data_IF_770038325027
#
_entry.id   IF_770038325027
#
_cell.length_a   1.000
_cell.length_b   1.000
_cell.length_c   1.000
_cell.angle_alpha   90.00
_cell.angle_beta   90.00
_cell.angle_gamma   90.00
#
_symmetry.space_group_name_H-M   'P 1'
#
loop_
_entity.id
_entity.type
_entity.pdbx_description
1 polymer ?
#
# COMPACT_ATOMS: atom_id res chain seq x y z
N UNK A 1 -33.29 10.10 29.25
CA UNK A 1 -33.40 10.41 27.69
C UNK A 1 -32.04 9.54 27.54
N UNK A 2 -32.36 8.46 26.32
CA UNK A 2 -31.25 7.76 26.07
C UNK A 2 -30.19 8.29 24.76
N UNK A 3 -29.06 7.96 25.17
CA UNK A 3 -27.94 8.42 24.76
C UNK A 3 -27.30 7.12 23.69
N UNK A 4 -27.12 7.74 21.81
CA UNK A 4 -27.22 7.52 21.13
C UNK A 4 -25.66 6.80 21.19
N UNK A 5 -25.75 5.15 20.62
CA UNK A 5 -24.11 4.49 21.15
C UNK A 5 -23.45 4.70 19.96
N UNK A 6 -22.63 5.28 20.40
CA UNK A 6 -21.33 5.36 19.26
C UNK A 6 -20.99 4.48 18.81
N UNK A 7 -20.68 4.03 17.11
CA UNK A 7 -20.04 3.56 16.46
C UNK A 7 -18.35 3.57 17.06
N UNK A 8 -18.22 1.90 17.11
CA UNK A 8 -16.55 1.33 17.52
C UNK A 8 -16.08 2.06 16.16
N UNK A 9 -15.01 2.61 16.05
CA UNK A 9 -14.17 2.83 15.05
C UNK A 9 -13.19 3.99 15.47
N UNK A 10 -13.61 5.14 15.75
CA UNK A 10 -12.81 6.45 15.95
C UNK A 10 -11.47 6.01 16.78
N UNK A 11 -10.39 7.07 16.16
CA UNK A 11 -8.97 6.55 16.43
C UNK A 11 -8.68 7.77 17.79
N UNK A 12 -8.10 6.90 18.16
CA UNK A 12 -7.12 7.92 19.11
C UNK A 12 -5.83 7.63 18.88
N UNK A 13 -4.91 8.47 19.11
CA UNK A 13 -3.12 8.17 19.30
C UNK A 13 -2.48 9.45 19.07
N UNK A 14 -2.35 10.09 20.31
CA UNK A 14 -1.09 10.70 21.00
C UNK A 14 -0.05 10.82 19.68
N UNK A 15 0.68 12.00 19.43
CA UNK A 15 1.17 13.40 19.54
C UNK A 15 2.60 14.05 19.82
N UNK A 16 3.09 14.72 19.22
CA UNK A 16 4.03 15.86 19.33
C UNK A 16 4.16 17.09 18.39
N UNK A 17 4.55 17.78 18.95
CA UNK A 17 4.81 19.32 18.33
C UNK A 17 6.22 19.38 18.24
N UNK A 18 6.13 19.99 16.86
CA UNK A 18 7.58 21.13 16.63
C UNK A 18 7.42 22.49 15.86
N UNK A 19 7.39 23.18 16.63
CA UNK A 19 8.15 24.96 15.83
C UNK A 19 8.33 25.05 14.55
N UNK A 20 7.73 25.92 13.49
CA UNK A 20 8.43 26.32 12.35
C UNK A 20 9.12 27.20 12.32
N UNK A 21 10.11 27.01 11.66
CA UNK A 21 11.25 27.79 11.43
C UNK A 21 10.80 28.31 9.56
N UNK A 22 10.56 29.58 9.22
CA UNK A 22 9.95 29.69 7.88
C UNK A 22 10.86 29.77 7.08
N UNK A 23 12.32 30.53 7.33
CA UNK A 23 13.04 30.92 6.29
C UNK A 23 14.46 29.86 6.08
N UNK A 24 14.08 29.09 4.73
CA UNK A 24 15.14 27.76 4.57
C UNK A 24 15.17 27.51 2.85
N UNK A 25 15.21 28.33 2.31
CA UNK A 25 15.66 28.27 0.88
C UNK A 25 15.19 27.00 -0.08
N UNK A 26 14.01 27.54 -0.69
CA UNK A 26 14.29 26.58 -2.29
C UNK A 26 15.76 27.37 -3.47
N UNK A 27 16.45 26.46 -3.24
CA UNK A 27 16.99 26.02 -4.73
C UNK A 27 18.40 25.24 -4.50
N UNK A 28 17.85 24.37 -5.66
CA UNK A 28 18.31 22.88 -5.60
C UNK A 28 18.02 21.18 -6.14
N UNK A 29 16.88 21.34 -7.47
CA UNK A 29 16.36 19.92 -7.30
C UNK A 29 16.73 19.66 -8.99
N UNK A 30 17.63 18.82 -9.04
CA UNK A 30 17.60 18.91 -10.76
C UNK A 30 16.70 18.14 -11.45
N UNK A 31 16.80 18.51 -12.98
CA UNK A 31 15.73 18.13 -13.78
C UNK A 31 16.40 16.90 -14.13
N UNK A 32 15.13 16.57 -13.58
CA UNK A 32 15.15 14.85 -14.41
C UNK A 32 14.45 15.02 -15.59
N UNK A 33 15.74 14.34 -17.21
CA UNK A 33 14.98 14.65 -17.94
C UNK A 33 13.96 12.91 -17.88
N UNK A 34 12.79 12.79 -18.82
CA UNK A 34 12.32 11.28 -18.82
C UNK A 34 13.10 10.44 -19.22
N UNK A 35 13.73 9.73 -18.06
CA UNK A 35 14.61 8.16 -18.59
C UNK A 35 13.91 7.62 -19.65
N UNK A 36 14.35 7.30 -20.93
CA UNK A 36 14.25 6.06 -22.22
C UNK A 36 14.01 4.54 -21.34
N UNK A 37 12.92 4.33 -21.22
CA UNK A 37 12.42 2.95 -20.78
C UNK A 37 13.81 2.19 -21.88
N UNK A 38 14.36 1.35 -21.31
CA UNK A 38 15.41 0.55 -22.10
C UNK A 38 14.80 -0.83 -22.35
N UNK A 39 14.24 -0.87 -23.41
CA UNK A 39 13.93 -2.64 -24.11
C UNK A 39 14.30 -3.53 -23.51
N UNK A 40 13.57 -4.49 -22.87
CA UNK A 40 13.95 -5.68 -22.23
C UNK A 40 13.83 -6.55 -23.41
N UNK A 41 15.22 -7.28 -23.79
CA UNK A 41 15.76 -8.32 -24.65
C UNK A 41 14.87 -9.10 -24.23
N UNK A 42 14.42 -10.51 -24.87
CA UNK A 42 14.45 -11.52 -24.64
C UNK A 42 14.80 -12.55 -25.36
N UNK A 43 16.25 -13.68 -24.82
CA UNK A 43 16.08 -14.81 -25.88
C UNK A 43 15.38 -15.10 -26.36
N UNK A 44 15.12 -15.77 -27.48
CA UNK A 44 14.06 -17.17 -27.49
C UNK A 44 13.97 -18.34 -27.23
N UNK A 45 13.10 -19.23 -27.39
CA UNK A 45 12.72 -20.36 -26.40
C UNK A 45 14.18 -21.40 -26.86
N UNK A 46 14.84 -21.73 -28.23
CA UNK A 46 15.35 -22.28 -28.34
C UNK A 46 16.80 -22.02 -27.48
N UNK A 47 17.07 -20.46 -28.02
CA UNK A 47 18.25 -19.98 -26.69
C UNK A 47 18.61 -20.18 -25.43
N UNK A 48 17.44 -20.20 -25.08
CA UNK A 48 16.65 -20.22 -23.38
C UNK A 48 17.13 -21.84 -23.22
N UNK A 49 16.25 -23.32 -24.03
CA UNK A 49 17.20 -24.53 -23.91
C UNK A 49 18.15 -24.54 -23.57
N UNK A 50 19.15 -24.23 -24.58
CA UNK A 50 20.42 -24.40 -24.82
C UNK A 50 21.44 -23.98 -23.73
N UNK A 51 20.97 -22.40 -22.92
CA UNK A 51 21.60 -22.60 -21.58
C UNK A 51 21.30 -23.71 -20.58
N UNK A 52 20.23 -23.96 -20.43
CA UNK A 52 19.33 -24.38 -19.57
C UNK A 52 20.03 -26.27 -19.29
N UNK A 53 20.12 -26.77 -20.68
CA UNK A 53 20.96 -27.74 -21.23
C UNK A 53 22.46 -27.44 -20.38
N UNK A 54 23.05 -26.80 -20.32
CA UNK A 54 24.58 -26.38 -20.42
C UNK A 54 24.09 -26.36 -19.13
N UNK A 55 23.40 -25.81 -18.11
CA UNK A 55 23.28 -25.13 -16.69
C UNK A 55 23.46 -26.54 -15.75
N UNK A 56 24.80 -26.40 -14.82
CA UNK A 56 24.44 -27.05 -13.85
C UNK A 56 24.24 -26.60 -12.62
N UNK A 57 24.00 -25.64 -12.42
CA UNK A 57 22.97 -24.87 -10.78
C UNK A 57 22.26 -23.35 -11.26
N UNK A 58 21.64 -23.29 -10.87
CA UNK A 58 20.03 -22.17 -11.02
C UNK A 58 20.29 -21.78 -10.06
N UNK A 59 20.21 -20.44 -9.56
CA UNK A 59 20.10 -19.82 -8.65
C UNK A 59 18.56 -18.65 -9.25
N UNK A 60 17.84 -17.88 -8.11
CA UNK A 60 17.10 -17.20 -7.81
C UNK A 60 17.36 -15.90 -6.63
N UNK A 61 18.52 -14.84 -7.34
CA UNK A 61 18.69 -13.90 -6.39
C UNK A 61 17.90 -12.64 -6.07
N UNK A 62 18.09 -11.74 -5.45
CA UNK A 62 17.33 -10.13 -5.95
C UNK A 62 17.71 -9.44 -7.41
N UNK A 63 18.75 -9.77 -7.91
CA UNK A 63 18.85 -9.18 -9.32
C UNK A 63 18.27 -10.00 -10.67
N UNK A 64 17.84 -10.91 -10.10
CA UNK A 64 17.02 -12.23 -11.18
C UNK A 64 17.48 -13.39 -11.23
N UNK A 65 17.37 -13.93 -12.43
CA UNK A 65 18.05 -15.47 -12.60
C UNK A 65 19.30 -15.25 -12.34
N UNK A 66 20.18 -16.14 -12.18
CA UNK A 66 21.76 -16.79 -12.21
C UNK A 66 21.91 -18.12 -12.74
N UNK A 67 22.50 -18.59 -14.19
CA UNK A 67 22.78 -19.68 -13.94
C UNK A 67 24.40 -20.48 -14.48
N UNK A 68 24.73 -21.11 -13.73
CA UNK A 68 26.41 -21.57 -14.36
C UNK A 68 26.49 -22.92 -14.24
N UNK A 69 27.03 -22.98 -15.11
CA UNK A 69 27.47 -24.33 -16.19
C UNK A 69 27.59 -25.50 -15.00
N UNK A 70 28.28 -27.08 -15.06
CA UNK A 70 28.52 -27.81 -14.01
C UNK A 70 30.13 -27.68 -13.13
N UNK A 71 31.05 -26.80 -14.28
CA UNK A 71 32.43 -26.43 -13.66
C UNK A 71 32.29 -25.06 -12.67
N UNK A 72 30.93 -24.85 -12.73
CA UNK A 72 30.53 -23.30 -11.73
C UNK A 72 31.22 -21.60 -12.90
N UNK A 73 31.36 -22.01 -14.08
CA UNK A 73 31.11 -20.74 -15.00
C UNK A 73 29.54 -19.76 -15.38
N UNK A 74 29.74 -18.48 -15.52
CA UNK A 74 29.00 -17.56 -15.36
C UNK A 74 28.31 -18.42 -17.13
N UNK A 75 27.08 -18.86 -17.03
CA UNK A 75 26.58 -18.98 -18.33
C UNK A 75 25.42 -17.94 -18.28
N UNK A 76 24.19 -17.51 -17.79
CA UNK A 76 23.71 -16.26 -17.87
C UNK A 76 23.61 -15.49 -16.19
N UNK A 77 23.22 -14.46 -16.16
CA UNK A 77 23.13 -13.12 -15.01
C UNK A 77 21.63 -12.65 -16.14
N UNK A 78 21.05 -12.35 -15.12
CA UNK A 78 19.15 -11.68 -15.60
C UNK A 78 19.85 -10.25 -15.48
N UNK A 79 19.19 -9.13 -16.44
CA UNK A 79 19.58 -7.77 -15.79
C UNK A 79 18.07 -7.21 -16.62
N UNK A 80 18.12 -6.04 -16.63
CA UNK A 80 16.79 -5.23 -16.89
C UNK A 80 16.78 -5.39 -18.28
N UNK A 81 17.89 -5.20 -19.17
CA UNK A 81 17.81 -5.07 -20.62
C UNK A 81 18.06 -6.69 -21.04
N UNK A 82 17.98 -7.99 -20.25
CA UNK A 82 18.19 -9.54 -21.29
C UNK A 82 17.41 -9.97 -19.88
N UNK A 83 16.61 -10.66 -20.90
CA UNK A 83 16.38 -12.13 -19.98
C UNK A 83 15.92 -12.77 -20.63
N UNK A 84 15.62 -14.68 -20.33
CA UNK A 84 15.44 -15.55 -21.37
C UNK A 84 13.99 -15.80 -21.26
N UNK A 85 13.64 -16.44 -22.27
CA UNK A 85 11.91 -17.28 -22.49
C UNK A 85 11.02 -17.28 -21.24
N UNK A 86 10.16 -16.55 -20.67
CA UNK A 86 9.59 -16.78 -19.87
C UNK A 86 8.86 -18.34 -19.89
N UNK A 87 8.76 -18.48 -21.18
CA UNK A 87 7.52 -19.53 -20.95
C UNK A 87 8.07 -20.80 -20.94
N UNK A 88 9.60 -20.73 -21.53
CA UNK A 88 10.35 -22.10 -21.23
C UNK A 88 10.87 -22.31 -19.82
N UNK A 89 11.45 -20.98 -19.21
CA UNK A 89 11.69 -21.06 -17.67
C UNK A 89 10.65 -21.90 -16.98
N UNK A 90 9.53 -21.10 -17.32
CA UNK A 90 8.45 -21.93 -16.24
C UNK A 90 8.24 -23.52 -16.22
N UNK A 91 8.68 -24.02 -17.21
CA UNK A 91 8.58 -25.44 -17.91
C UNK A 91 9.66 -26.25 -17.02
N UNK A 92 11.07 -25.64 -17.27
CA UNK A 92 12.22 -26.63 -16.80
C UNK A 92 12.24 -26.70 -15.85
N UNK A 93 12.81 -28.30 -14.86
CA UNK A 93 12.42 -28.58 -13.47
C UNK A 93 13.72 -27.63 -12.89
N UNK A 94 14.88 -27.73 -13.23
CA UNK A 94 16.31 -27.11 -12.98
C UNK A 94 15.64 -25.53 -11.85
N UNK A 95 15.13 -24.92 -13.29
CA UNK A 95 14.22 -23.22 -12.57
C UNK A 95 13.25 -23.40 -11.50
N UNK A 96 12.52 -24.28 -11.50
CA UNK A 96 11.46 -24.57 -10.32
C UNK A 96 12.26 -24.95 -9.31
N UNK A 97 13.05 -25.92 -9.19
CA UNK A 97 13.82 -26.34 -8.01
C UNK A 97 14.62 -25.10 -7.34
N UNK A 98 15.05 -24.36 -7.89
CA UNK A 98 15.59 -22.51 -7.53
C UNK A 98 14.19 -21.99 -7.34
N UNK A 99 13.61 -21.92 -8.08
CA UNK A 99 12.61 -21.04 -7.00
C UNK A 99 11.86 -21.62 -6.25
N UNK A 100 12.03 -22.76 -5.86
CA UNK A 100 11.42 -23.71 -4.60
C UNK A 100 12.41 -23.26 -3.42
N UNK A 101 14.05 -23.70 -3.61
CA UNK A 101 14.88 -22.97 -2.75
C UNK A 101 15.04 -21.50 -2.58
N UNK A 102 14.60 -20.73 -3.74
CA UNK A 102 14.84 -19.29 -3.10
C UNK A 102 13.44 -18.94 -2.36
N UNK A 103 12.63 -19.94 -2.10
CA UNK A 103 11.36 -19.46 -1.06
C UNK A 103 11.38 -20.60 0.07
N UNK A 104 12.05 -21.69 0.17
CA UNK A 104 11.95 -22.02 1.57
C UNK A 104 12.16 -21.87 2.83
N UNK A 105 13.13 -20.97 3.12
CA UNK A 105 13.46 -20.23 4.16
C UNK A 105 12.81 -18.87 4.21
N UNK A 106 12.93 -18.76 5.31
CA UNK A 106 12.16 -16.81 5.94
C UNK A 106 13.49 -16.17 5.51
N UNK A 107 13.65 -15.19 4.74
CA UNK A 107 14.11 -14.51 4.33
C UNK A 107 14.82 -13.24 5.40
N UNK A 108 14.21 -13.38 6.61
CA UNK A 108 14.13 -12.26 7.70
C UNK A 108 14.84 -12.69 8.63
N UNK A 109 15.04 -14.09 8.95
CA UNK A 109 15.51 -14.51 10.38
C UNK A 109 17.20 -14.83 9.59
N UNK A 110 17.76 -15.18 10.75
CA UNK A 110 19.37 -15.39 11.01
C UNK A 110 20.29 -15.04 10.16
N UNK A 111 21.30 -15.69 10.47
CA UNK A 111 22.34 -14.51 9.72
C UNK A 111 22.57 -14.75 8.31
N UNK A 112 21.46 -14.95 7.62
CA UNK A 112 21.56 -15.09 5.74
C UNK A 112 20.15 -13.45 5.99
N UNK A 113 19.71 -12.99 6.90
CA UNK A 113 18.76 -11.82 7.08
C UNK A 113 19.05 -11.05 5.56
N UNK A 114 17.81 -10.96 5.27
CA UNK A 114 18.23 -10.27 3.78
C UNK A 114 17.37 -8.68 3.92
N UNK A 115 18.11 -7.46 3.15
CA UNK A 115 17.56 -6.11 3.49
C UNK A 115 15.94 -6.49 2.76
N UNK A 116 15.41 -5.26 3.39
CA UNK A 116 13.76 -5.48 2.88
C UNK A 116 13.75 -5.02 1.62
N UNK A 117 14.09 -4.57 0.87
CA UNK A 117 14.76 -3.80 -0.73
C UNK A 117 14.95 -5.89 -1.73
N UNK A 118 15.99 -6.55 -0.81
CA UNK A 118 16.48 -7.45 -1.63
C UNK A 118 15.18 -8.65 -1.14
N UNK A 119 14.42 -8.89 -0.12
CA UNK A 119 13.60 -9.68 0.36
C UNK A 119 12.70 -9.45 -0.66
N UNK A 120 11.82 -8.70 -0.97
CA UNK A 120 10.75 -8.21 -1.81
C UNK A 120 11.49 -8.10 -3.65
N UNK A 121 12.62 -8.09 -3.76
CA UNK A 121 13.01 -8.47 -5.13
C UNK A 121 13.53 -9.92 -5.10
N UNK A 122 14.07 -10.72 -4.56
CA UNK A 122 13.97 -12.18 -4.58
C UNK A 122 12.77 -12.52 -4.78
N UNK A 123 12.02 -12.54 -3.84
CA UNK A 123 10.59 -12.83 -3.67
C UNK A 123 9.56 -12.74 -5.30
N UNK A 124 9.78 -11.66 -5.82
CA UNK A 124 9.30 -11.33 -6.75
C UNK A 124 9.78 -11.86 -8.34
N UNK A 125 11.31 -12.09 -7.83
CA UNK A 125 11.65 -12.89 -8.89
C UNK A 125 11.51 -14.17 -9.25
N UNK A 126 11.32 -14.71 -7.87
CA UNK A 126 10.90 -16.39 -7.21
C UNK A 126 9.52 -16.37 -8.25
N UNK A 127 8.90 -15.41 -8.24
CA UNK A 127 6.92 -15.86 -7.94
C UNK A 127 6.70 -15.40 -9.66
N UNK A 128 7.69 -14.49 -10.18
CA UNK A 128 7.81 -14.41 -11.87
C UNK A 128 7.97 -16.00 -12.81
N UNK A 129 9.20 -16.13 -12.17
CA UNK A 129 9.67 -17.64 -12.34
C UNK A 129 8.82 -19.03 -12.00
N UNK A 130 7.76 -18.49 -10.94
CA UNK A 130 6.98 -19.73 -10.84
C UNK A 130 6.09 -20.47 -11.39
N UNK A 131 6.03 -21.63 -11.52
CA UNK A 131 4.90 -22.25 -12.16
C UNK A 131 3.31 -21.76 -12.12
N UNK A 132 2.28 -21.59 -12.68
CA UNK A 132 0.67 -21.41 -12.03
C UNK A 132 0.84 -22.27 -11.30
N UNK A 133 1.01 -23.86 -10.72
CA UNK A 133 0.56 -25.03 -9.64
C UNK A 133 1.46 -24.08 -8.47
N UNK A 134 2.94 -23.96 -8.74
CA UNK A 134 3.72 -23.41 -8.10
C UNK A 134 3.56 -21.92 -6.52
N UNK A 135 2.81 -21.13 -8.02
CA UNK A 135 2.63 -20.05 -7.10
C UNK A 135 1.62 -20.13 -5.87
N UNK A 136 0.24 -20.50 -6.71
CA UNK A 136 -0.46 -21.27 -5.38
C UNK A 136 -0.19 -21.99 -4.15
N UNK A 137 1.04 -22.80 -4.41
CA UNK A 137 1.57 -23.45 -3.17
C UNK A 137 2.62 -22.33 -2.48
N UNK A 138 3.01 -21.57 -3.48
CA UNK A 138 3.86 -20.46 -2.16
C UNK A 138 2.86 -19.35 -1.66
N UNK A 139 1.97 -18.46 -2.56
CA UNK A 139 1.05 -17.99 -1.84
C UNK A 139 0.31 -18.45 -0.31
N UNK A 140 0.00 -19.89 -0.32
CA UNK A 140 -0.24 -20.69 0.74
C UNK A 140 0.41 -21.04 1.86
N UNK A 141 1.72 -20.84 1.72
CA UNK A 141 2.32 -22.09 2.41
C UNK A 141 3.97 -21.26 2.52
N UNK A 142 4.48 -20.48 1.72
CA UNK A 142 5.95 -19.88 1.52
C UNK A 142 5.60 -18.77 2.99
N UNK A 143 6.87 -19.22 3.78
CA UNK A 143 7.35 -18.11 4.35
C UNK A 143 7.03 -16.32 4.19
N UNK A 144 7.47 -16.72 2.89
CA UNK A 144 8.16 -14.81 2.40
C UNK A 144 6.82 -14.98 1.62
N UNK A 145 5.23 -15.62 1.64
CA UNK A 145 4.48 -14.98 0.76
C UNK A 145 4.05 -13.01 1.04
N UNK A 146 4.53 -12.79 2.42
CA UNK A 146 3.82 -11.41 2.49
C UNK A 146 5.08 -10.18 1.97
N UNK A 147 6.06 -10.68 1.58
CA UNK A 147 6.99 -10.05 -0.04
C UNK A 147 6.56 -9.96 -1.58
N UNK A 148 4.88 -10.96 -1.83
CA UNK A 148 4.85 -10.80 -3.03
C UNK A 148 3.95 -9.80 -3.29
N UNK A 149 3.62 -9.64 -4.88
CA UNK A 149 3.12 -8.47 -5.06
C UNK A 149 1.27 -8.53 -5.04
N UNK A 150 0.87 -7.67 -3.98
CA UNK A 150 -0.40 -8.35 -3.70
C UNK A 150 -1.58 -8.78 -4.57
N UNK A 151 -1.48 -8.04 -5.96
CA UNK A 151 -1.79 -7.85 -6.78
C UNK A 151 -2.71 -9.71 -7.79
N UNK A 152 -1.15 -10.24 -7.21
CA UNK A 152 -1.61 -11.53 -7.77
C UNK A 152 -2.22 -12.60 -6.53
N UNK A 153 -1.60 -11.81 -5.20
CA UNK A 153 -2.25 -12.41 -4.10
C UNK A 153 -3.67 -12.12 -4.50
N UNK A 154 -3.87 -11.29 -4.55
CA UNK A 154 -5.56 -10.70 -4.29
C UNK A 154 -6.28 -11.32 -5.63
N UNK A 155 -5.77 -11.32 -6.96
CA UNK A 155 -6.07 -12.20 -7.59
C UNK A 155 -6.47 -13.83 -7.61
N UNK A 156 -5.53 -14.19 -7.55
CA UNK A 156 -5.55 -15.82 -6.59
C UNK A 156 -6.56 -16.12 -5.64
N UNK A 157 -6.67 -15.22 -4.28
CA UNK A 157 -7.49 -15.70 -3.66
C UNK A 157 -9.21 -15.44 -4.15
N UNK A 158 -9.60 -14.19 -4.89
CA UNK A 158 -10.79 -14.37 -5.67
C UNK A 158 -11.22 -15.46 -5.78
N UNK A 159 -10.17 -16.30 -6.60
CA UNK A 159 -10.79 -17.27 -7.79
C UNK A 159 -11.03 -18.11 -6.96
N UNK A 160 -10.98 -18.62 -5.88
CA UNK A 160 -11.11 -19.61 -4.58
C UNK A 160 -12.09 -19.73 -4.92
N UNK A 161 -12.29 -21.68 -4.73
CA UNK A 161 -13.79 -22.01 -4.35
C UNK A 161 -14.07 -21.75 -3.25
N UNK A 162 -13.13 -22.19 -2.56
CA UNK A 162 -13.25 -21.91 -1.02
C UNK A 162 -12.72 -20.55 -0.27
N UNK A 163 -13.40 -20.04 0.10
CA UNK A 163 -13.52 -18.68 0.50
C UNK A 163 -13.17 -18.37 1.53
N UNK A 164 -13.51 -19.38 2.77
CA UNK A 164 -13.34 -19.24 4.12
C UNK A 164 -11.29 -19.54 4.32
N UNK A 165 -11.03 -20.18 3.27
CA UNK A 165 -9.59 -20.64 3.72
C UNK A 165 -8.61 -19.26 2.81
N UNK A 166 -9.39 -18.67 1.79
CA UNK A 166 -9.20 -17.84 0.94
C UNK A 166 -8.83 -16.88 2.60
N UNK A 167 -10.00 -15.82 2.84
CA UNK A 167 -9.70 -15.03 3.96
C UNK A 167 -8.89 -15.64 5.44
N UNK A 168 -8.66 -16.88 5.85
CA UNK A 168 -7.60 -17.13 7.04
C UNK A 168 -6.26 -17.05 6.11
N UNK A 169 -5.83 -16.98 4.82
CA UNK A 169 -4.73 -16.93 3.76
C UNK A 169 -4.73 -15.25 4.67
N UNK A 170 -5.76 -14.19 4.13
CA UNK A 170 -5.37 -12.99 4.15
C UNK A 170 -5.34 -12.89 6.10
N UNK A 171 -5.49 -13.16 6.49
CA UNK A 171 -5.82 -12.96 8.08
C UNK A 171 -4.31 -13.28 8.81
N UNK A 172 -3.88 -14.47 8.08
CA UNK A 172 -2.27 -14.80 8.64
C UNK A 172 -1.47 -14.04 7.96
N UNK A 173 -1.58 -13.36 6.33
CA UNK A 173 -0.77 -12.27 5.74
C UNK A 173 -0.62 -10.96 6.93
N UNK A 174 -1.60 -10.91 7.29
CA UNK A 174 -2.07 -9.59 8.23
C UNK A 174 -1.41 -10.11 9.36
N UNK A 175 -1.43 -10.82 9.87
CA UNK A 175 -0.74 -11.25 11.74
C UNK A 175 0.77 -11.36 11.16
N UNK A 176 1.63 -11.71 9.45
CA UNK A 176 2.89 -11.36 9.64
C UNK A 176 3.43 -9.97 8.93
N UNK A 177 2.67 -9.63 8.20
CA UNK A 177 2.71 -8.17 8.37
C UNK A 177 1.30 -7.50 7.72
N UNK A 178 1.11 -6.78 8.53
CA UNK A 178 -0.14 -6.13 7.98
C UNK A 178 -0.09 -4.85 6.78
N UNK A 179 1.22 -4.61 6.04
CA UNK A 179 1.67 -4.09 5.56
C UNK A 179 1.11 -4.48 4.12
N UNK A 180 1.67 -6.11 3.67
CA UNK A 180 1.09 -7.39 3.09
C UNK A 180 -0.38 -7.38 3.55
N UNK A 181 -1.31 -7.60 3.81
CA UNK A 181 -2.42 -7.74 3.86
C UNK A 181 -2.78 -6.13 3.36
N UNK A 182 -2.95 -5.26 3.80
CA UNK A 182 -3.31 -3.51 3.15
C UNK A 182 -3.41 -3.80 1.69
N UNK A 183 -1.54 -4.18 0.70
CA UNK A 183 -1.30 -4.66 -0.71
C UNK A 183 -2.30 -4.91 -1.31
N UNK A 184 -3.04 -6.61 -0.45
CA UNK A 184 -3.79 -7.30 -1.08
C UNK A 184 -5.18 -6.84 -1.14
N UNK A 185 -5.63 -5.75 0.10
CA UNK A 185 -6.95 -5.25 0.23
C UNK A 185 -7.17 -4.21 -0.87
N UNK A 186 -6.05 -3.27 -1.45
CA UNK A 186 -5.64 -2.23 -2.59
C UNK A 186 -5.82 -2.96 -3.62
N UNK A 187 -5.45 -4.28 -3.73
CA UNK A 187 -5.79 -4.60 -4.71
C UNK A 187 -7.14 -6.01 -4.86
N UNK A 188 -8.18 -5.55 -3.92
CA UNK A 188 -9.78 -5.65 -4.67
C UNK A 188 -10.21 -6.87 -3.72
N UNK A 189 -9.30 -7.53 -2.78
CA UNK A 189 -9.68 -8.66 -2.04
C UNK A 189 -9.82 -8.55 -0.08
N UNK A 190 -10.68 -8.31 0.27
CA UNK A 190 -11.75 -9.36 -0.11
C UNK A 190 -12.89 -8.47 -1.27
N UNK A 191 -13.26 -9.13 -2.26
CA UNK A 191 -14.11 -9.17 -3.55
C UNK A 191 -15.78 -9.28 -3.09
N UNK A 192 -16.24 -9.16 -1.52
CA UNK A 192 -17.31 -9.36 -1.05
C UNK A 192 -17.79 -8.47 0.05
N UNK A 193 -19.09 -8.49 0.65
CA UNK A 193 -19.72 -7.95 1.88
C UNK A 193 -18.81 -8.74 2.70
N UNK A 194 -19.31 -10.16 3.17
CA UNK A 194 -19.09 -10.58 4.11
C UNK A 194 -17.55 -11.65 4.24
N UNK A 195 -16.92 -11.43 3.11
CA UNK A 195 -15.40 -11.36 3.35
C UNK A 195 -14.33 -10.38 3.84
N UNK A 196 -15.23 -9.10 3.73
CA UNK A 196 -14.89 -8.24 3.90
C UNK A 196 -15.43 -7.66 5.74
N UNK A 197 -16.50 -8.46 6.42
CA UNK A 197 -16.74 -8.05 7.22
C UNK A 197 -16.24 -9.69 8.57
N UNK A 198 -15.68 -10.33 7.88
CA UNK A 198 -14.97 -11.54 8.71
C UNK A 198 -13.30 -10.59 8.80
N UNK A 199 -12.73 -9.70 7.78
CA UNK A 199 -11.22 -9.48 8.06
C UNK A 199 -11.43 -8.36 8.97
N UNK A 200 -12.46 -7.70 9.06
CA UNK A 200 -12.58 -6.61 10.13
C UNK A 200 -12.46 -7.02 11.41
N UNK A 201 -13.96 -8.04 11.38
CA UNK A 201 -13.99 -8.26 12.85
C UNK A 201 -13.03 -9.02 13.07
N UNK A 202 -11.75 -9.54 12.45
CA UNK A 202 -10.69 -10.88 12.70
C UNK A 202 -9.88 -9.45 13.05
N UNK A 203 -9.55 -8.41 12.97
CA UNK A 203 -8.41 -7.88 12.62
C UNK A 203 -8.38 -6.43 13.81
N UNK A 204 -9.69 -6.32 14.10
CA UNK A 204 -10.23 -5.66 15.34
C UNK A 204 -9.50 -5.17 16.60
N UNK A 205 -9.29 -6.76 16.79
CA UNK A 205 -8.41 -6.72 18.45
C UNK A 205 -7.09 -7.77 17.90
N UNK A 206 -5.86 -6.78 19.22
CA UNK A 206 -4.81 -7.13 19.30
C UNK A 206 -4.52 -9.00 18.94
N UNK A 207 -3.83 -9.62 17.96
CA UNK A 207 -3.91 -10.78 18.39
C UNK A 207 -2.06 -11.56 18.42
N UNK A 208 -1.65 -12.33 18.91
CA UNK A 208 -0.45 -13.05 19.37
C UNK A 208 0.05 -13.17 17.40
N UNK A 209 0.95 -12.51 17.20
CA UNK A 209 1.81 -13.11 15.71
C UNK A 209 2.54 -14.41 15.45
N UNK A 210 3.07 -14.58 16.22
CA UNK A 210 3.29 -15.80 16.83
C UNK A 210 3.72 -16.43 18.25
N UNK A 211 3.77 -17.96 18.21
CA UNK A 211 4.02 -18.68 19.55
C UNK A 211 4.99 -17.87 20.04
N UNK A 212 4.68 -17.73 21.53
CA UNK A 212 5.61 -17.12 22.21
C UNK A 212 5.80 -18.36 23.57
N UNK A 213 7.21 -18.05 23.99
CA UNK A 213 7.48 -18.81 25.90
C UNK A 213 6.39 -18.74 26.57
N UNK A 214 5.20 -18.00 26.54
CA UNK A 214 4.67 -17.59 27.40
C UNK A 214 3.39 -18.90 27.03
N UNK A 215 3.18 -19.60 26.40
CA UNK A 215 2.40 -20.61 25.84
C UNK A 215 1.46 -19.62 25.13
N UNK A 216 1.38 -18.69 24.67
CA UNK A 216 0.53 -18.16 23.50
C UNK A 216 0.50 -18.38 22.52
N UNK A 217 -0.95 -19.33 21.90
CA UNK A 217 -0.77 -19.45 20.35
C UNK A 217 -0.77 -18.40 19.04
N UNK A 218 0.13 -18.38 17.87
CA UNK A 218 -0.13 -17.55 16.89
C UNK A 218 -1.87 -17.34 16.75
N UNK A 219 -2.35 -15.90 16.46
CA UNK A 219 -3.80 -15.74 16.57
C UNK A 219 -4.55 -16.08 17.68
N UNK A 220 -4.27 -15.99 19.05
CA UNK A 220 -4.77 -15.54 20.15
C UNK A 220 -4.95 -14.27 20.40
N UNK A 221 -5.80 -13.95 21.16
CA UNK A 221 -6.64 -12.44 21.72
C UNK A 221 -5.54 -12.34 22.61
N UNK A 222 -5.02 -11.06 22.20
CA UNK A 222 -4.16 -10.08 23.74
C UNK A 222 -5.31 -9.47 24.32
N UNK A 223 -5.29 -9.87 25.77
CA UNK A 223 -6.07 -9.18 26.76
C UNK A 223 -4.83 -8.28 27.38
N UNK A 224 -6.02 -7.18 28.13
CA UNK A 224 -5.06 -6.46 28.92
C UNK A 224 -4.94 -6.82 30.56
N UNK A 225 -4.34 -6.27 31.61
CA UNK A 225 -4.82 -6.75 33.06
C UNK A 225 -6.22 -6.83 33.47
N UNK A 226 -7.03 -6.18 32.90
CA UNK A 226 -8.91 -6.97 32.66
C UNK A 226 -9.21 -7.77 32.59
N UNK A 227 -8.41 -8.35 31.65
CA UNK A 227 -9.58 -9.65 30.58
C UNK A 227 -9.56 -9.32 29.09
N UNK A 228 -9.98 -8.01 29.09
CA UNK A 228 -10.33 -7.16 28.37
C UNK A 228 -9.51 -7.40 26.95
N UNK A 229 -9.79 -7.29 25.63
CA UNK A 229 -9.30 -7.58 24.39
C UNK A 229 -8.81 -6.53 23.73
N UNK A 230 -7.58 -6.12 23.89
CA UNK A 230 -7.15 -4.78 23.49
C UNK A 230 -7.49 -4.57 22.11
N UNK A 231 -7.68 -3.36 21.73
CA UNK A 231 -8.18 -2.82 20.48
C UNK A 231 -6.44 -3.04 19.82
N UNK A 232 -6.74 -2.94 18.47
CA UNK A 232 -5.84 -3.19 17.24
C UNK A 232 -5.45 -1.96 16.35
N UNK A 233 -4.48 -1.16 16.59
CA UNK A 233 -4.36 -0.04 15.99
C UNK A 233 -3.60 -0.39 14.51
N UNK A 234 -2.90 -1.64 14.18
CA UNK A 234 -2.51 -1.91 12.98
C UNK A 234 -3.56 -2.12 11.85
N UNK A 235 -3.80 -2.15 10.60
CA UNK A 235 -4.55 -2.24 9.73
C UNK A 235 -5.60 -1.51 10.10
N UNK A 236 -5.89 -0.41 10.39
CA UNK A 236 -7.01 0.27 11.03
C UNK A 236 -7.61 0.97 9.47
N UNK A 237 -6.48 1.51 8.53
CA UNK A 237 -6.81 2.12 7.40
C UNK A 237 -7.56 1.05 6.64
N UNK A 238 -7.04 -0.34 6.52
CA UNK A 238 -7.48 -1.14 5.52
C UNK A 238 -9.04 -1.55 5.93
N UNK A 239 -9.19 -1.88 7.69
CA UNK A 239 -10.60 -1.85 8.17
C UNK A 239 -11.48 -0.59 7.85
N UNK A 240 -11.42 0.71 7.83
CA UNK A 240 -12.15 1.57 7.30
C UNK A 240 -12.22 1.61 5.84
N UNK A 241 -11.54 1.25 4.73
CA UNK A 241 -11.43 1.74 3.60
C UNK A 241 -12.73 0.60 3.11
N UNK A 242 -12.35 -1.14 3.86
CA UNK A 242 -13.48 -1.71 3.56
C UNK A 242 -15.00 -1.67 4.03
N UNK A 243 -15.12 -0.91 5.64
CA UNK A 243 -15.49 -0.35 5.65
C UNK A 243 -17.09 0.82 4.78
N UNK A 244 -16.10 1.11 4.54
CA UNK A 244 -16.64 2.63 3.12
C UNK A 244 -17.54 1.76 1.83
N UNK A 245 -16.01 0.94 1.65
CA UNK A 245 -16.68 0.30 0.20
C UNK A 245 -17.99 -0.82 0.75
N UNK A 246 -18.47 -1.57 1.57
CA UNK A 246 -19.16 -2.05 1.59
C UNK A 246 -20.14 -2.44 3.09
N UNK A 247 -20.19 -0.90 3.44
CA UNK A 247 -21.25 -0.23 4.29
C UNK A 247 -21.26 1.06 3.76
N UNK A 248 -21.14 1.22 2.99
CA UNK A 248 -20.81 3.06 2.51
C UNK A 248 -21.91 4.14 3.00
N UNK A 249 -21.31 5.18 3.88
CA UNK A 249 -22.35 6.29 4.33
C UNK A 249 -22.40 7.06 2.98
N UNK A 250 -23.44 8.23 3.05
CA UNK A 250 -23.68 9.22 2.13
C UNK A 250 -21.87 9.89 1.70
N UNK A 251 -21.60 10.04 0.47
CA UNK A 251 -20.71 10.50 -0.17
C UNK A 251 -19.30 9.68 -0.52
N UNK A 252 -19.86 8.92 -0.11
CA UNK A 252 -18.52 7.36 -0.56
C UNK A 252 -18.84 7.08 -1.75
N UNK A 253 -17.88 6.95 -2.49
CA UNK A 253 -17.71 6.21 -3.86
C UNK A 253 -17.84 4.81 -4.50
N UNK A 254 -18.55 4.03 -5.05
CA UNK A 254 -18.45 2.90 -4.99
C UNK A 254 -16.93 2.46 -5.69
N UNK A 255 -16.30 1.18 -6.23
CA UNK A 255 -15.27 0.66 -6.33
C UNK A 255 -14.97 1.44 -7.81
N UNK A 256 -16.28 1.31 -8.79
CA UNK A 256 -15.81 1.53 -10.30
C UNK A 256 -15.53 2.79 -10.49
N UNK A 257 -16.42 3.87 -9.55
CA UNK A 257 -15.94 5.18 -9.26
C UNK A 257 -14.76 5.61 -8.51
N UNK A 258 -13.71 5.06 -7.54
CA UNK A 258 -12.75 4.78 -6.88
C UNK A 258 -11.38 4.71 -8.13
N UNK A 259 -12.03 3.57 -8.85
CA UNK A 259 -10.98 3.15 -10.33
C UNK A 259 -10.70 3.62 -10.79
N UNK A 260 -11.98 4.60 -11.53
CA UNK A 260 -12.09 6.32 -12.61
C UNK A 260 -10.81 6.94 -11.96
N UNK A 261 -11.33 7.21 -10.76
CA UNK A 261 -10.90 8.17 -10.23
C UNK A 261 -9.16 8.06 -9.89
N UNK A 262 -8.86 7.01 -9.58
CA UNK A 262 -7.29 6.55 -9.50
C UNK A 262 -6.86 6.63 -10.96
N UNK A 263 -7.10 6.23 -12.28
CA UNK A 263 -6.79 6.19 -13.65
C UNK A 263 -6.94 7.39 -13.84
N UNK A 264 -7.20 8.63 -12.81
CA UNK A 264 -7.06 9.96 -13.46
C UNK A 264 -6.09 10.78 -12.94
N UNK A 265 -6.03 10.65 -11.66
CA UNK A 265 -4.99 10.72 -10.96
C UNK A 265 -3.51 10.21 -11.67
N UNK A 266 -3.49 8.80 -12.30
CA UNK A 266 -2.07 8.33 -12.44
C UNK A 266 -1.88 9.30 -14.29
N UNK A 267 -2.27 9.78 -14.59
CA UNK A 267 -2.61 10.38 -15.75
C UNK A 267 -1.71 11.82 -15.36
N UNK A 268 -1.48 12.18 -13.96
CA UNK A 268 -0.65 13.15 -13.57
C UNK A 268 0.85 12.97 -12.66
N UNK A 269 0.82 11.93 -13.30
CA UNK A 269 2.16 11.21 -12.23
C UNK A 269 3.75 11.81 -12.62
N UNK A 270 3.67 12.16 -13.81
CA UNK A 270 4.51 13.30 -14.05
C UNK A 270 4.86 14.89 -13.98
N UNK A 271 4.05 15.25 -12.86
CA UNK A 271 3.50 16.11 -12.38
C UNK A 271 3.12 16.54 -11.13
N UNK A 272 4.34 15.81 -9.95
CA UNK A 272 4.17 16.02 -8.23
C UNK A 272 3.26 16.66 -7.73
N UNK A 273 3.50 18.12 -8.07
CA UNK A 273 2.60 19.05 -7.41
C UNK A 273 1.04 19.44 -8.03
N UNK A 274 0.65 18.99 -9.49
CA UNK A 274 -0.60 19.15 -9.93
C UNK A 274 -1.16 17.93 -9.46
N UNK A 275 -0.66 16.78 -9.42
CA UNK A 275 -1.44 15.76 -8.10
C UNK A 275 -1.57 16.08 -6.87
N UNK A 276 -0.47 16.70 -6.55
CA UNK A 276 -1.10 17.27 -4.64
C UNK A 276 -2.19 18.35 -4.63
N UNK A 277 -2.14 19.06 -5.88
CA UNK A 277 -2.89 20.36 -6.01
C UNK A 277 -4.56 19.60 -6.14
N UNK A 278 -5.11 18.56 -7.24
CA UNK A 278 -5.80 17.85 -7.23
C UNK A 278 -6.47 17.40 -6.03
N UNK A 279 -6.14 16.45 -5.51
CA UNK A 279 -6.18 15.82 -4.34
C UNK A 279 -6.24 16.26 -3.09
N UNK A 280 -5.67 17.86 -2.87
CA UNK A 280 -6.28 18.78 -1.80
C UNK A 280 -7.38 19.19 -2.23
N UNK A 281 -7.95 19.67 -3.13
CA UNK A 281 -9.49 20.05 -4.00
C UNK A 281 -10.33 19.23 -3.31
N UNK A 282 -10.35 18.10 -3.95
CA UNK A 282 -10.92 16.76 -3.20
C UNK A 282 -10.66 16.76 -2.02
N UNK A 283 -9.86 16.94 -1.40
CA UNK A 283 -9.90 16.88 0.30
C UNK A 283 -10.67 18.09 0.99
N UNK A 284 -10.53 19.28 0.56
CA UNK A 284 -11.05 20.38 1.03
C UNK A 284 -11.59 21.23 0.57
N UNK A 285 -12.40 21.15 -0.79
CA UNK A 285 -12.80 22.18 -1.91
C UNK A 285 -12.62 23.18 -2.37
N UNK A 286 -12.94 24.23 -3.23
CA UNK A 286 -12.16 25.27 -3.93
C UNK A 286 -11.97 26.63 -3.21
N UNK A 287 -11.01 26.40 -1.49
CA UNK A 287 -10.57 27.61 -1.15
C UNK A 287 -9.99 28.15 -1.00
N UNK A 288 -8.72 28.13 -2.20
CA UNK A 288 -7.96 29.24 -2.41
C UNK A 288 -7.06 29.51 -3.71
N UNK A 289 -7.29 30.80 -4.22
CA UNK A 289 -6.96 31.21 -5.72
C UNK A 289 -5.57 30.76 -6.57
N UNK A 290 -6.01 29.95 -7.27
CA UNK A 290 -5.41 29.80 -8.76
C UNK A 290 -6.37 28.63 -9.74
N UNK A 291 -7.10 28.95 -10.53
CA UNK A 291 -7.45 27.89 -11.67
C UNK A 291 -7.64 26.54 -11.85
N UNK A 292 -8.71 26.27 -11.14
CA UNK A 292 -9.23 25.47 -11.94
C UNK A 292 -10.01 25.33 -12.92
N UNK A 293 -10.00 26.52 -13.61
CA UNK A 293 -10.73 26.51 -14.72
C UNK A 293 -9.44 26.10 -15.56
N UNK A 294 -8.21 26.48 -15.72
CA UNK A 294 -7.51 26.06 -16.70
C UNK A 294 -6.44 24.66 -16.88
N UNK A 295 -6.81 23.62 -15.82
CA UNK A 295 -6.27 22.83 -15.84
C UNK A 295 -7.35 21.04 -15.99
N UNK A 296 -8.40 21.27 -15.33
CA UNK A 296 -9.01 20.29 -15.79
C UNK A 296 -10.04 20.34 -17.05
N UNK A 297 -10.06 21.60 -17.66
CA UNK A 297 -11.10 21.62 -18.69
C UNK A 297 -10.50 21.37 -20.08
N UNK A 298 -9.32 20.89 -20.22
CA UNK A 298 -8.14 20.92 -21.80
C UNK A 298 -8.07 19.34 -22.17
N UNK A 299 -7.92 18.34 -21.46
CA UNK A 299 -8.41 17.39 -21.87
C UNK A 299 -9.54 16.12 -21.90
N UNK A 300 -10.28 16.01 -23.57
CA UNK A 300 -11.33 15.10 -23.89
C UNK A 300 -10.67 14.04 -24.55
N UNK A 301 -11.17 13.01 -24.08
CA UNK A 301 -11.99 12.42 -24.75
C UNK A 301 -12.23 11.04 -24.72
N UNK A 302 -13.19 10.19 -23.90
CA UNK A 302 -13.08 8.97 -23.10
C UNK A 302 -12.46 8.96 -21.33
N UNK A 303 -11.90 9.52 -21.41
CA UNK A 303 -10.89 9.84 -20.03
C UNK A 303 -11.75 10.95 -19.00
N UNK A 304 -12.84 11.81 -19.68
CA UNK A 304 -13.14 12.41 -18.68
C UNK A 304 -14.23 12.15 -17.48
N UNK A 305 -14.29 10.92 -17.50
CA UNK A 305 -15.39 10.11 -16.57
C UNK A 305 -14.54 9.96 -15.01
N UNK A 306 -12.88 9.92 -15.11
CA UNK A 306 -12.25 9.89 -13.88
C UNK A 306 -12.36 11.64 -13.06
N UNK A 307 -11.82 12.10 -14.34
CA UNK A 307 -11.65 13.59 -13.89
C UNK A 307 -12.65 14.63 -13.73
N UNK A 308 -14.47 13.92 -14.39
CA UNK A 308 -15.58 14.61 -13.90
C UNK A 308 -15.84 14.22 -12.44
N UNK A 309 -15.65 13.05 -11.79
CA UNK A 309 -15.83 12.37 -10.51
C UNK A 309 -14.87 12.88 -9.79
N UNK A 310 -13.71 13.35 -10.28
CA UNK A 310 -12.85 14.68 -9.21
C UNK A 310 -13.06 15.66 -9.09
N UNK A 311 -13.58 16.34 -9.65
CA UNK A 311 -14.20 17.64 -9.91
C UNK A 311 -15.65 18.04 -9.21
N UNK A 312 -16.48 16.78 -9.22
CA UNK A 312 -17.79 16.65 -8.74
C UNK A 312 -17.17 16.61 -7.33
N UNK A 313 -16.33 15.52 -7.12
CA UNK A 313 -15.64 15.41 -5.97
C UNK A 313 -15.12 16.35 -4.49
N UNK A 314 -14.44 17.24 -5.75
CA UNK A 314 -13.78 18.76 -5.30
C UNK A 314 -14.80 20.06 -5.16
N UNK A 315 -15.81 19.81 -6.03
CA UNK A 315 -17.06 20.64 -5.48
C UNK A 315 -17.37 21.36 -4.37
N UNK A 316 -17.78 22.64 -4.16
CA UNK A 316 -17.94 23.81 -2.72
C UNK A 316 -17.05 23.16 -1.49
N UNK A 317 -16.97 21.98 -0.80
CA UNK A 317 -16.07 21.97 0.29
C UNK A 317 -15.66 20.70 0.32
N UNK A 318 -14.99 20.38 -0.98
CA UNK A 318 -14.47 19.00 -0.85
C UNK A 318 -15.57 17.44 -0.30
N UNK A 319 -14.75 16.41 -0.70
CA UNK A 319 -15.09 14.73 -0.26
C UNK A 319 -14.02 14.27 0.80
N UNK A 320 -14.08 13.99 1.65
CA UNK A 320 -13.24 13.66 2.50
C UNK A 320 -13.16 12.27 2.82
N UNK A 321 -14.15 11.54 2.09
CA UNK A 321 -14.96 9.75 1.97
C UNK A 321 -14.19 9.56 0.62
N UNK A 322 -13.98 10.42 -0.58
CA UNK A 322 -13.15 10.41 -1.96
C UNK A 322 -11.92 10.03 -1.37
N UNK A 323 -11.55 11.61 -0.92
CA UNK A 323 -10.41 11.55 -0.34
C UNK A 323 -9.38 9.96 0.23
N UNK A 324 -10.42 9.96 1.21
CA UNK A 324 -9.96 8.56 2.49
C UNK A 324 -9.74 7.00 0.83
N UNK A 325 -10.47 6.91 0.29
CA UNK A 325 -10.16 6.01 -0.45
C UNK A 325 -9.59 6.11 -1.81
N UNK A 326 -9.34 6.82 -2.16
CA UNK A 326 -7.51 7.89 -3.54
C UNK A 326 -6.73 7.56 -2.31
N UNK A 327 -6.62 7.70 -1.04
CA UNK A 327 -5.26 7.94 -0.76
C UNK A 327 -4.91 6.37 0.06
N UNK A 328 -5.71 5.63 0.44
CA UNK A 328 -6.26 4.41 0.72
C UNK A 328 -5.51 3.30 -0.09
N UNK A 329 -6.14 3.75 -1.68
CA UNK A 329 -5.69 3.37 -2.95
C UNK A 329 -4.23 3.86 -3.65
N UNK A 330 -3.47 4.07 -2.93
CA UNK A 330 -1.96 5.04 -3.52
C UNK A 330 -2.71 5.59 -4.88
N UNK A 331 -3.38 6.70 -4.78
CA UNK A 331 -3.60 7.09 -5.88
C UNK A 331 -2.95 8.16 -6.51
N UNK A 332 -2.27 8.96 -5.42
CA UNK A 332 -0.70 9.53 -5.06
C UNK A 332 0.37 8.87 -5.43
N UNK A 333 1.54 9.94 -6.30
CA UNK A 333 2.32 8.92 -5.95
C UNK A 333 3.17 9.27 -4.88
N UNK A 334 4.32 8.77 -4.49
CA UNK A 334 5.21 9.15 -3.07
C UNK A 334 5.23 10.85 -3.04
N UNK A 335 6.02 11.61 -3.81
CA UNK A 335 6.22 12.70 -3.95
C UNK A 335 5.20 13.47 -4.21
N UNK A 336 4.09 12.98 -4.90
CA UNK A 336 2.82 14.17 -4.88
C UNK A 336 2.39 14.04 -3.04
N UNK A 337 2.56 12.63 -2.30
CA UNK A 337 1.58 12.77 -1.55
C UNK A 337 2.68 13.57 -0.27
N UNK A 338 3.78 13.75 -0.93
CA UNK A 338 5.18 14.73 0.06
C UNK A 338 4.68 16.12 0.03
N UNK A 339 4.01 16.46 -1.41
CA UNK A 339 4.14 17.59 -1.51
C UNK A 339 2.20 17.85 -0.97
N UNK A 340 1.97 17.34 -0.84
CA UNK A 340 0.21 17.54 -0.26
C UNK A 340 0.36 17.58 1.44
N UNK A 341 1.51 17.36 1.94
CA UNK A 341 1.78 17.17 3.22
C UNK A 341 2.86 18.88 3.53
N UNK A 342 3.31 19.48 2.25
CA UNK A 342 3.20 21.13 3.06
C UNK A 342 2.69 21.55 2.53
N UNK A 343 1.30 21.13 1.64
CA UNK A 343 0.61 21.80 1.13
C UNK A 343 -0.36 22.81 2.82
N UNK A 344 -0.43 24.13 3.17
CA UNK A 344 -0.93 24.11 4.46
C UNK A 344 -2.46 23.84 4.46
N UNK A 345 -2.68 23.88 5.58
CA UNK A 345 -4.20 23.78 6.01
C UNK A 345 -5.35 24.92 5.46
N UNK A 346 -5.95 24.03 4.58
CA UNK A 346 -7.28 24.88 3.37
C UNK A 346 -8.41 24.97 4.04
N UNK A 347 -8.62 24.81 4.95
CA UNK A 347 -9.72 24.42 5.94
C UNK A 347 -10.10 24.74 7.29
N UNK A 348 -10.17 25.72 7.69
CA UNK A 348 -10.45 26.40 8.97
C UNK A 348 -11.36 25.92 10.18
N UNK A 349 -12.03 24.96 9.31
CA UNK A 349 -13.12 24.47 10.39
C UNK A 349 -12.94 23.14 10.96
N UNK A 350 -13.49 23.23 11.40
CA UNK A 350 -12.91 21.55 12.92
C UNK A 350 -13.90 20.39 12.21
N UNK A 351 -12.67 19.28 12.74
CA UNK A 351 -13.35 17.69 12.53
C UNK A 351 -14.42 17.80 12.92
N UNK A 352 -15.27 16.52 12.36
CA UNK A 352 -16.41 16.49 13.04
C UNK A 352 -16.20 15.36 13.91
N UNK A 353 -15.86 15.30 15.08
CA UNK A 353 -15.45 14.47 16.06
C UNK A 353 -15.51 15.02 17.67
N UNK A 354 -15.64 13.79 18.50
CA UNK A 354 -15.96 14.43 19.76
C UNK A 354 -14.38 14.35 20.65
N UNK A 355 -13.16 13.63 19.53
CA UNK A 355 -11.81 14.26 20.51
C UNK A 355 -11.17 15.68 20.57
N UNK A 356 -11.14 15.96 21.42
CA UNK A 356 -10.68 17.37 21.44
C UNK A 356 -8.91 17.29 22.25
N UNK A 357 -8.05 18.05 21.93
CA UNK A 357 -6.96 18.37 22.34
C UNK A 357 -6.57 19.25 23.28
N UNK A 358 -5.96 19.29 24.48
CA UNK A 358 -5.87 20.59 25.62
C UNK A 358 -4.83 21.20 24.70
N UNK A 359 -4.98 22.05 24.40
CA UNK A 359 -4.14 23.25 24.02
C UNK A 359 -3.76 24.56 24.91
N UNK A 360 -2.93 25.19 25.15
CA UNK A 360 -2.92 26.60 26.36
C UNK A 360 -2.88 27.48 24.88
N UNK A 361 -4.30 28.39 25.33
CA UNK A 361 -3.90 29.45 24.94
C UNK A 361 -3.03 30.45 24.49
N UNK A 362 -2.69 31.07 23.74
CA UNK A 362 -1.50 31.87 23.52
C UNK A 362 -2.62 33.41 24.44
N UNK A 363 -3.71 33.52 24.48
CA UNK A 363 -4.02 35.11 24.42
C UNK A 363 -4.31 35.42 26.12
N UNK A 364 -5.06 34.30 26.65
CA UNK A 364 -5.26 33.93 28.09
C UNK A 364 -4.75 33.02 28.76
N UNK A 365 -3.44 32.45 28.38
CA UNK A 365 -2.88 31.37 29.01
C UNK A 365 -3.38 30.16 29.53
N UNK A 366 -4.25 29.60 29.69
CA UNK A 366 -5.21 28.83 29.87
C UNK A 366 -5.52 27.97 29.48
N UNK A 367 -5.33 26.35 29.79
CA UNK A 367 -5.78 25.32 29.21
C UNK A 367 -6.98 24.98 28.48
N UNK A 368 -7.28 24.58 26.86
CA UNK A 368 -8.71 24.70 26.51
C UNK A 368 -8.65 23.70 25.54
N UNK A 369 -9.53 22.88 25.79
CA UNK A 369 -9.92 22.20 24.60
C UNK A 369 -10.40 22.11 23.58
N UNK A 370 -9.39 21.77 22.49
CA UNK A 370 -9.96 22.23 21.02
C UNK A 370 -10.15 21.17 19.75
N UNK A 371 -10.99 21.21 19.45
CA UNK A 371 -11.26 20.45 18.08
C UNK A 371 -10.09 20.54 17.59
N UNK A 372 -9.72 19.48 16.23
CA UNK A 372 -8.54 19.55 16.31
C UNK A 372 -9.49 20.00 14.21
N UNK A 373 -8.55 20.57 13.77
CA UNK A 373 -9.05 21.22 12.56
C UNK A 373 -9.04 19.90 11.62
N UNK A 374 -10.51 20.02 10.55
CA UNK A 374 -10.60 19.02 9.43
C UNK A 374 -9.24 18.18 9.03
N UNK A 375 -7.97 18.62 9.33
CA UNK A 375 -6.66 18.75 8.25
C UNK A 375 -5.47 17.41 9.14
N UNK A 376 -6.10 17.42 9.97
CA UNK A 376 -5.09 16.70 11.10
C UNK A 376 -5.34 15.12 10.77
N UNK A 377 -6.78 14.41 9.59
CA UNK A 377 -6.86 13.78 9.90
C UNK A 377 -6.74 13.34 8.72
N UNK A 378 -6.53 13.86 7.44
CA UNK A 378 -6.02 13.55 6.34
C UNK A 378 -4.47 13.59 6.22
N UNK A 379 -4.32 14.34 6.92
CA UNK A 379 -2.57 14.17 6.79
C UNK A 379 -2.03 13.21 7.70
N UNK A 380 -2.57 12.49 8.47
CA UNK A 380 -2.57 11.15 9.26
C UNK A 380 -2.43 10.51 8.43
N UNK A 381 -3.90 9.92 7.98
CA UNK A 381 -4.09 9.12 7.17
C UNK A 381 -2.92 9.05 6.15
N UNK A 382 -2.78 10.22 5.56
CA UNK A 382 -1.37 10.15 4.24
C UNK A 382 -0.10 9.79 4.80
N UNK A 383 0.40 9.81 6.21
CA UNK A 383 1.58 9.40 6.66
C UNK A 383 1.24 8.27 6.73
N UNK A 384 0.15 7.87 7.02
CA UNK A 384 -0.06 6.19 7.69
C UNK A 384 -0.30 5.17 6.07
N UNK A 385 -0.49 6.08 5.34
CA UNK A 385 -0.89 5.13 4.11
C UNK A 385 0.81 4.92 3.37
N UNK A 386 1.32 6.22 3.39
CA UNK A 386 2.67 6.33 2.58
C UNK A 386 4.00 5.78 3.39
N UNK A 387 3.66 5.79 4.54
CA UNK A 387 5.17 5.54 5.41
C UNK A 387 6.37 4.68 5.17
N UNK A 388 5.81 3.80 4.49
CA UNK A 388 6.86 2.54 3.77
C UNK A 388 7.51 3.44 2.27
N UNK A 389 6.27 3.53 2.12
CA UNK A 389 6.74 4.52 0.28
C UNK A 389 7.75 5.79 0.82
N UNK A 390 7.65 6.39 2.04
CA UNK A 390 8.63 7.92 2.15
C UNK A 390 9.82 7.43 2.46
N UNK A 391 9.92 6.34 3.41
CA UNK A 391 11.02 4.93 3.91
C UNK A 391 11.90 4.85 3.17
N UNK A 392 10.78 4.29 1.98
CA UNK A 392 11.99 3.37 0.96
C UNK A 392 12.64 4.56 0.29
N UNK A 393 11.73 5.76 -0.67
CA UNK A 393 12.71 6.34 -1.29
C UNK A 393 13.57 7.79 -0.10
N UNK A 394 13.69 7.90 1.11
CA UNK A 394 14.16 8.77 1.53
C UNK A 394 13.78 9.99 1.61
N UNK A 395 11.95 10.08 1.48
CA UNK A 395 11.45 11.18 1.40
C UNK A 395 11.22 11.67 3.39
N UNK A 396 11.84 13.10 2.90
CA UNK A 396 11.15 13.67 5.08
C UNK A 396 9.78 14.23 4.15
N UNK A 397 9.30 13.87 4.90
CA UNK A 397 7.70 14.58 4.61
C UNK A 397 7.44 15.63 6.38
N UNK A 398 8.42 15.57 7.38
CA UNK A 398 8.14 15.92 9.19
C UNK A 398 7.23 14.84 9.31
N UNK A 399 7.57 14.93 10.67
CA UNK A 399 6.26 13.96 11.40
C UNK A 399 5.04 14.69 11.95
#
# INVERSE_FOLDING_TARGET
MDQPRKPAGSPGGTGGQFDHDPTGGAAGLPSFAPAGQAVTRYEDAEATRRILDRAGSVYVTGDGLRIDDKDGHLLFQESDEHRLDQATLVHDPKTQRAVRQALADPMDTGDAAMTPSARRARAKAAFRLASPYSRRGIIDHSPNARYLPGSYIAHSLAHRRDQEAALDRLNSLYLEDAAAASNVIRAGFPNDKHGAFRFINYTKVKRYAADDKQGHKKGEIVRDASGAPIPEPKGKNARSYLRMLWQPTNGVPDKAQVDDMCRAMSQMDGDPNVQAEVFYEVCYGNGTPRNMSGMLGSNRSSEGRGWNRLDRASAERGNGNVARMLAYRKALTPQAAAEFLKMGPGDKRLANTRWTTRKRDKATGKMRDVTPARLTEMRSFIHAAYADDFKRLGIDVGR
#
